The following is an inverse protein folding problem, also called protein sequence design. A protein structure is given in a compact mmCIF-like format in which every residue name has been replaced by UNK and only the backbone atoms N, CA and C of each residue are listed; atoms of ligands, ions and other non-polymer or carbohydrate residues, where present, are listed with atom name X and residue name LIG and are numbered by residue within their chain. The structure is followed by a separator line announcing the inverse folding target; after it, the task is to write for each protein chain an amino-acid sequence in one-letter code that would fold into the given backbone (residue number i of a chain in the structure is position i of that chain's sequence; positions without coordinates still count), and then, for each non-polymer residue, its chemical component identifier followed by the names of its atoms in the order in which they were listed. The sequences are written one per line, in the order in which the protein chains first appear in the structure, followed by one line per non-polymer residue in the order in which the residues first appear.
data_IF_058025780250
#
_entry.id   IF_058025780250
#
_cell.length_a   1.000
_cell.length_b   1.000
_cell.length_c   1.000
_cell.angle_alpha   90.00
_cell.angle_beta   90.00
_cell.angle_gamma   90.00
#
_symmetry.space_group_name_H-M   'P 1'
#
loop_
_entity.id
_entity.type
_entity.pdbx_description
1 polymer ?
#
# COMPACT_ATOMS: atom_id res chain seq x y z
N UNK A 1 -29.81 1.07 -39.64
CA UNK A 1 -29.13 1.82 -38.25
C UNK A 1 -28.63 0.84 -37.20
N UNK A 2 -27.62 0.48 -37.45
CA UNK A 2 -27.10 -0.59 -36.05
C UNK A 2 -26.56 0.43 -34.74
N UNK A 3 -26.88 0.22 -33.86
CA UNK A 3 -26.23 0.77 -32.60
C UNK A 3 -25.21 0.14 -32.25
N UNK A 4 -24.47 0.85 -31.47
CA UNK A 4 -23.13 0.65 -30.66
C UNK A 4 -23.01 1.42 -29.41
N UNK A 5 -23.72 0.91 -28.45
CA UNK A 5 -23.41 1.48 -27.03
C UNK A 5 -22.46 0.42 -26.65
N UNK A 6 -21.38 0.94 -26.42
CA UNK A 6 -19.99 0.47 -25.46
C UNK A 6 -18.61 0.86 -26.28
N UNK A 7 -17.99 1.77 -25.51
CA UNK A 7 -17.19 1.52 -24.24
C UNK A 7 -16.75 2.89 -23.68
N UNK A 8 -16.41 3.28 -22.34
CA UNK A 8 -15.62 4.48 -21.63
C UNK A 8 -13.80 3.06 -22.01
N UNK A 9 -13.24 3.78 -22.70
CA UNK A 9 -11.91 3.13 -23.01
C UNK A 9 -11.33 3.11 -21.51
N UNK A 10 -11.20 1.85 -20.63
CA UNK A 10 -10.44 1.87 -19.56
C UNK A 10 -8.62 1.93 -19.52
N UNK A 11 -8.06 2.92 -20.37
CA UNK A 11 -6.79 3.02 -20.48
C UNK A 11 -6.04 3.70 -19.24
N UNK A 12 -4.79 3.63 -19.03
CA UNK A 12 -3.77 3.65 -18.17
C UNK A 12 -4.21 4.25 -16.73
N UNK A 13 -5.21 5.25 -15.99
CA UNK A 13 -5.23 5.54 -14.99
C UNK A 13 -5.47 4.30 -13.74
N UNK A 14 -5.98 3.21 -14.04
CA UNK A 14 -6.31 2.50 -12.91
C UNK A 14 -4.51 1.96 -12.56
N UNK A 15 -3.48 1.79 -13.71
CA UNK A 15 -2.22 1.25 -13.11
C UNK A 15 -1.53 2.51 -12.45
N UNK A 16 -1.90 3.87 -12.71
CA UNK A 16 -1.58 5.11 -12.75
C UNK A 16 -1.84 5.27 -10.88
N UNK A 17 -3.21 5.25 -10.83
CA UNK A 17 -3.64 4.92 -9.38
C UNK A 17 -3.07 3.78 -8.77
N UNK A 18 -2.94 2.80 -9.13
CA UNK A 18 -2.48 1.09 -8.22
C UNK A 18 -0.69 1.82 -7.89
N UNK A 19 0.43 2.62 -8.61
CA UNK A 19 1.50 2.49 -8.43
C UNK A 19 1.80 3.46 -7.49
N UNK A 20 0.54 4.63 -7.45
CA UNK A 20 0.47 5.94 -6.63
C UNK A 20 0.03 5.13 -5.23
N UNK A 21 -0.77 4.75 -5.14
CA UNK A 21 -1.29 3.37 -4.06
C UNK A 21 -0.30 2.80 -3.29
N UNK A 22 0.76 2.44 -4.35
CA UNK A 22 1.90 1.60 -3.79
C UNK A 22 3.07 2.20 -2.88
N UNK A 23 3.66 3.51 -3.39
CA UNK A 23 4.08 4.33 -2.98
C UNK A 23 4.03 5.05 -2.02
N UNK A 24 2.45 5.25 -1.82
CA UNK A 24 1.66 6.26 -0.47
C UNK A 24 2.00 5.09 0.73
N UNK A 25 1.38 3.90 0.24
CA UNK A 25 1.31 2.73 1.15
C UNK A 25 3.29 2.16 1.70
N UNK A 26 4.09 2.28 1.18
CA UNK A 26 5.09 1.86 1.19
C UNK A 26 5.62 3.35 2.37
N UNK A 27 5.71 4.03 2.02
CA UNK A 27 5.55 5.96 2.71
C UNK A 27 5.00 5.56 4.00
N UNK A 28 3.97 5.43 3.93
CA UNK A 28 3.41 5.22 5.17
C UNK A 28 3.94 3.76 6.31
N UNK A 29 3.94 2.58 6.05
CA UNK A 29 4.52 1.64 6.42
C UNK A 29 6.69 2.01 6.98
N UNK A 30 6.72 2.81 6.17
CA UNK A 30 8.24 3.19 6.11
C UNK A 30 8.41 3.67 7.53
N UNK A 31 7.46 5.13 7.58
CA UNK A 31 7.77 6.23 8.31
C UNK A 31 6.96 5.35 9.96
N UNK A 32 5.71 4.33 9.79
CA UNK A 32 5.82 3.63 10.76
C UNK A 32 6.61 2.88 11.32
N UNK A 33 7.23 2.14 11.04
CA UNK A 33 8.71 1.20 11.40
C UNK A 33 9.60 2.36 11.61
N UNK A 34 10.07 3.42 11.23
CA UNK A 34 10.99 4.09 11.37
C UNK A 34 10.37 4.77 12.89
N UNK A 35 9.20 5.05 12.86
CA UNK A 35 9.37 6.07 14.69
C UNK A 35 9.06 5.04 15.35
N UNK A 36 8.64 3.71 15.29
CA UNK A 36 8.60 2.46 16.32
C UNK A 36 9.54 2.00 16.80
N UNK A 37 10.47 1.82 15.29
CA UNK A 37 11.65 0.65 15.98
C UNK A 37 12.31 1.59 15.02
N UNK A 38 13.08 2.94 15.95
CA UNK A 38 14.50 3.24 15.46
C UNK A 38 15.40 2.75 14.98
N UNK A 39 15.76 1.72 16.14
CA UNK A 39 17.24 1.16 16.03
C UNK A 39 16.84 -0.10 14.60
N UNK A 40 15.88 -0.53 14.30
CA UNK A 40 16.15 -1.38 12.66
C UNK A 40 16.13 -0.48 11.51
N UNK A 41 17.28 -0.87 11.16
CA UNK A 41 17.68 -0.35 10.02
C UNK A 41 16.91 -0.89 8.60
N UNK A 42 16.40 0.29 8.02
CA UNK A 42 15.15 0.25 6.75
C UNK A 42 15.67 1.08 5.63
N UNK A 43 16.96 1.11 6.04
CA UNK A 43 17.18 1.59 4.08
C UNK A 43 17.52 0.88 3.57
N UNK A 44 16.85 1.08 2.00
CA UNK A 44 17.33 0.34 0.79
C UNK A 44 15.98 -0.93 1.13
N UNK A 45 14.87 -1.36 1.78
CA UNK A 45 14.43 -2.51 2.01
C UNK A 45 13.02 -1.81 0.82
N UNK A 46 12.70 -3.31 0.03
CA UNK A 46 11.55 -2.97 -0.74
C UNK A 46 10.33 -2.46 0.12
N UNK A 47 9.11 -2.81 -0.29
CA UNK A 47 7.45 -2.98 0.53
C UNK A 47 7.60 -3.93 0.73
N UNK A 48 7.89 -5.45 0.27
CA UNK A 48 7.64 -6.39 0.40
C UNK A 48 8.39 -7.12 1.84
N UNK A 49 10.37 -7.01 1.77
CA UNK A 49 10.49 -6.97 3.06
C UNK A 49 10.46 -6.12 4.24
N UNK A 50 9.33 -4.82 3.79
CA UNK A 50 8.90 -3.59 5.20
C UNK A 50 7.67 -4.63 6.03
N UNK A 51 6.78 -5.43 4.53
CA UNK A 51 5.98 -5.82 5.28
C UNK A 51 6.36 -7.03 6.17
N UNK A 52 7.06 -7.62 5.68
CA UNK A 52 7.62 -9.11 6.45
C UNK A 52 8.76 -8.69 7.85
N UNK A 53 9.13 -7.49 7.35
CA UNK A 53 10.04 -7.15 8.64
C UNK A 53 8.76 -6.07 9.44
N UNK A 54 7.06 -5.90 9.54
CA UNK A 54 6.77 -5.88 10.79
C UNK A 54 6.00 -6.76 10.87
N UNK A 55 5.61 -8.05 10.58
CA UNK A 55 5.06 -9.04 10.83
C UNK A 55 6.53 -9.81 11.67
N UNK A 56 7.66 -9.66 11.36
CA UNK A 56 8.41 -10.50 12.38
C UNK A 56 8.58 -9.38 14.01
N UNK A 57 8.21 -8.09 14.02
CA UNK A 57 8.40 -7.19 15.18
C UNK A 57 7.21 -7.15 15.79
N UNK A 58 5.72 -7.06 15.16
CA UNK A 58 4.68 -7.49 15.75
C UNK A 58 3.43 -8.83 15.98
N UNK A 59 4.09 -9.58 14.97
CA UNK A 59 4.04 -11.41 15.10
C UNK A 59 2.17 -10.32 13.81
N UNK A 60 2.05 -11.18 13.42
CA UNK A 60 0.83 -11.64 11.86
C UNK A 60 -0.41 -10.95 12.33
N UNK A 61 -0.99 -10.66 13.86
CA UNK A 61 -1.59 -9.92 13.56
C UNK A 61 -1.83 -8.11 14.22
N UNK A 62 -0.50 -7.98 13.73
CA UNK A 62 -0.66 -6.03 13.12
C UNK A 62 -0.58 -6.00 12.03
N UNK A 63 -0.19 -6.73 11.06
CA UNK A 63 -0.76 -6.62 9.94
C UNK A 63 -2.05 -6.43 9.39
N UNK A 64 -2.94 -7.15 10.10
CA UNK A 64 -4.75 -6.97 9.82
C UNK A 64 -4.96 -5.84 10.23
N UNK A 65 -4.61 -5.46 11.37
CA UNK A 65 -5.19 -4.16 11.81
C UNK A 65 -4.60 -2.78 11.27
N UNK A 66 -3.28 -2.88 10.41
CA UNK A 66 -2.71 -1.85 9.49
C UNK A 66 -3.47 -1.75 8.14
N UNK A 67 -3.85 -3.13 7.63
CA UNK A 67 -4.56 -3.22 6.62
C UNK A 67 -5.91 -2.95 6.49
N UNK A 68 -6.55 -3.06 7.57
CA UNK A 68 -7.70 -2.80 7.85
C UNK A 68 -7.56 -0.79 7.73
N UNK A 69 -6.90 0.03 8.63
CA UNK A 69 -6.23 1.19 8.64
C UNK A 69 -6.32 1.56 7.31
N UNK A 70 -5.21 1.17 6.20
CA UNK A 70 -5.10 1.57 5.09
C UNK A 70 -6.62 1.51 4.14
N UNK A 71 -7.51 0.36 4.08
CA UNK A 71 -8.64 0.34 3.64
C UNK A 71 -9.45 1.49 3.86
N UNK A 72 -9.65 1.80 4.82
CA UNK A 72 -10.07 3.15 5.74
C UNK A 72 -9.34 4.36 4.75
N UNK A 73 -8.46 4.66 4.68
CA UNK A 73 -7.91 6.06 3.92
C UNK A 73 -8.60 5.94 2.58
N UNK A 74 -8.79 5.11 1.90
CA UNK A 74 -9.39 5.23 0.80
C UNK A 74 -11.12 5.38 0.29
N UNK A 75 -11.70 5.77 1.72
CA UNK A 75 -12.85 6.48 2.00
C UNK A 75 -12.95 7.86 2.61
N UNK A 76 -12.28 8.80 1.84
CA UNK A 76 -12.74 10.40 2.03
C UNK A 76 -12.38 11.07 0.56
#
# INVERSE_FOLDING_TARGET
MHTALAMPSDGPQRQQESDFEKDENYLNLWGYVKRRYPDVSIEDINFTELVNLKVQLEGPRGLREWTGAIASVRKH
#
